data_IF_994033668407
#
_entry.id   IF_994033668407
#
_cell.length_a   1.000
_cell.length_b   1.000
_cell.length_c   1.000
_cell.angle_alpha   90.00
_cell.angle_beta   90.00
_cell.angle_gamma   90.00
#
_symmetry.space_group_name_H-M   'P 1'
#
loop_
_entity.id
_entity.type
_entity.pdbx_description
1 polymer ?
2 non-polymer ?
3 non-polymer ?
4 non-polymer ?
5 water ?
#
# COMPACT_ATOMS: atom_id res chain seq x y z
N UNK A 3 14.77 6.16 -2.27
CA UNK A 3 15.93 6.98 -2.69
C UNK A 3 16.24 6.74 -4.17
N UNK A 4 15.84 5.61 -4.78
CA UNK A 4 15.81 5.56 -6.23
C UNK A 4 14.48 6.11 -6.75
N UNK A 5 13.38 5.91 -5.98
CA UNK A 5 12.09 6.48 -6.33
C UNK A 5 11.22 5.56 -7.20
N UNK A 6 10.32 6.15 -7.96
CA UNK A 6 9.26 5.45 -8.69
C UNK A 6 9.65 5.05 -10.11
N UNK A 7 8.90 4.11 -10.68
CA UNK A 7 9.06 3.75 -12.09
C UNK A 7 8.24 4.67 -12.99
N UNK A 8 7.03 5.00 -12.57
CA UNK A 8 6.14 5.85 -13.35
C UNK A 8 6.43 7.30 -13.03
N UNK A 9 6.67 8.06 -14.10
CA UNK A 9 6.98 9.47 -14.05
C UNK A 9 5.97 10.26 -14.87
N UNK A 10 5.92 11.57 -14.63
CA UNK A 10 5.22 12.45 -15.55
C UNK A 10 5.81 12.35 -16.94
N UNK A 11 4.94 12.24 -17.95
CA UNK A 11 5.36 12.19 -19.34
C UNK A 11 5.77 13.58 -19.80
N UNK A 12 6.79 13.61 -20.66
CA UNK A 12 7.10 14.78 -21.47
C UNK A 12 6.16 14.77 -22.68
N UNK A 13 6.05 15.90 -23.32
CA UNK A 13 5.21 16.02 -24.50
C UNK A 13 3.76 15.68 -24.24
N UNK A 14 3.29 15.78 -23.00
CA UNK A 14 1.94 15.33 -22.65
C UNK A 14 0.88 16.15 -23.36
N UNK A 15 0.00 15.48 -24.13
CA UNK A 15 -1.07 16.15 -24.86
C UNK A 15 -2.35 15.40 -24.50
N UNK A 16 -3.14 15.99 -23.60
CA UNK A 16 -4.33 15.31 -23.06
C UNK A 16 -5.38 15.10 -24.13
N UNK A 17 -5.55 16.06 -25.04
CA UNK A 17 -6.55 15.86 -26.10
C UNK A 17 -6.16 14.72 -27.04
N UNK A 18 -4.87 14.60 -27.39
CA UNK A 18 -4.39 13.50 -28.21
C UNK A 18 -4.63 12.18 -27.46
N UNK A 19 -4.24 12.12 -26.17
CA UNK A 19 -4.38 10.91 -25.39
C UNK A 19 -5.84 10.49 -25.31
N UNK A 20 -6.74 11.46 -25.14
CA UNK A 20 -8.16 11.14 -25.10
C UNK A 20 -8.59 10.51 -26.41
N UNK A 21 -8.15 11.07 -27.54
CA UNK A 21 -8.48 10.52 -28.83
C UNK A 21 -7.89 9.12 -29.01
N UNK A 22 -6.64 8.89 -28.57
CA UNK A 22 -6.02 7.58 -28.66
C UNK A 22 -6.88 6.54 -27.95
N UNK A 23 -7.34 6.90 -26.73
CA UNK A 23 -8.14 6.00 -25.90
C UNK A 23 -9.49 5.74 -26.58
N UNK A 24 -10.15 6.80 -27.10
CA UNK A 24 -11.40 6.58 -27.80
C UNK A 24 -11.20 5.64 -28.98
N UNK A 25 -10.20 5.90 -29.81
CA UNK A 25 -9.96 5.06 -30.96
C UNK A 25 -9.69 3.62 -30.55
N UNK A 26 -9.05 3.40 -29.40
CA UNK A 26 -8.75 2.06 -28.92
C UNK A 26 -10.03 1.30 -28.56
N UNK A 27 -11.10 1.98 -28.12
CA UNK A 27 -12.32 1.37 -27.63
C UNK A 27 -13.47 1.40 -28.65
N UNK A 28 -13.51 2.41 -29.52
CA UNK A 28 -14.64 2.53 -30.46
C UNK A 28 -14.75 1.29 -31.33
N UNK A 29 -15.98 0.81 -31.48
CA UNK A 29 -16.22 -0.31 -32.40
C UNK A 29 -16.07 -1.63 -31.70
N UNK A 30 -16.40 -2.73 -32.41
CA UNK A 30 -16.24 -4.05 -31.83
C UNK A 30 -14.81 -4.26 -31.37
N UNK A 31 -14.71 -4.80 -30.17
CA UNK A 31 -13.44 -5.14 -29.56
C UNK A 31 -12.70 -3.94 -28.98
N UNK A 32 -11.45 -4.15 -28.62
CA UNK A 32 -10.64 -3.17 -27.92
C UNK A 32 -9.20 -3.35 -28.32
N UNK A 33 -8.44 -2.25 -28.37
CA UNK A 33 -6.99 -2.28 -28.47
C UNK A 33 -6.40 -2.08 -27.06
N UNK A 34 -6.25 -3.15 -26.28
CA UNK A 34 -5.77 -3.06 -24.90
C UNK A 34 -4.34 -2.53 -24.88
N UNK A 35 -3.51 -2.93 -25.85
CA UNK A 35 -2.13 -2.47 -25.90
C UNK A 35 -2.07 -0.95 -25.98
N UNK A 36 -2.95 -0.37 -26.80
CA UNK A 36 -2.94 1.08 -26.94
C UNK A 36 -3.34 1.77 -25.64
N UNK A 37 -4.31 1.19 -24.92
CA UNK A 37 -4.70 1.69 -23.59
C UNK A 37 -3.51 1.69 -22.62
N UNK A 38 -2.73 0.61 -22.58
CA UNK A 38 -1.55 0.55 -21.75
C UNK A 38 -0.55 1.60 -22.17
N UNK A 39 -0.33 1.71 -23.49
CA UNK A 39 0.70 2.57 -24.07
C UNK A 39 0.51 4.03 -23.67
N UNK A 40 -0.76 4.43 -23.44
CA UNK A 40 -1.01 5.75 -22.89
C UNK A 40 -0.92 5.70 -21.37
N UNK A 41 -1.84 4.94 -20.74
CA UNK A 41 -2.09 5.17 -19.31
C UNK A 41 -0.95 4.77 -18.39
N UNK A 42 -0.19 3.73 -18.78
CA UNK A 42 0.92 3.27 -17.97
C UNK A 42 2.15 4.16 -18.12
N UNK A 43 2.09 5.15 -19.03
CA UNK A 43 3.16 6.09 -19.30
C UNK A 43 2.75 7.52 -19.01
N UNK A 44 1.76 7.67 -18.12
CA UNK A 44 1.34 8.94 -17.59
C UNK A 44 1.26 8.77 -16.10
N UNK A 45 1.50 9.84 -15.30
CA UNK A 45 1.31 9.70 -13.86
C UNK A 45 -0.17 9.89 -13.49
N UNK A 46 -0.49 9.68 -12.21
CA UNK A 46 -1.87 9.71 -11.77
C UNK A 46 -2.48 11.10 -12.06
N UNK A 47 -1.72 12.17 -11.76
CA UNK A 47 -2.19 13.51 -12.02
C UNK A 47 -2.51 13.70 -13.50
N UNK A 48 -1.62 13.25 -14.37
CA UNK A 48 -1.87 13.38 -15.79
C UNK A 48 -3.06 12.57 -16.25
N UNK A 49 -3.27 11.41 -15.66
CA UNK A 49 -4.45 10.61 -16.00
C UNK A 49 -5.74 11.37 -15.68
N UNK A 50 -5.76 12.19 -14.62
CA UNK A 50 -6.94 12.99 -14.29
C UNK A 50 -7.16 14.06 -15.37
N UNK A 51 -6.08 14.66 -15.89
CA UNK A 51 -6.20 15.62 -16.96
C UNK A 51 -6.76 14.95 -18.22
N UNK A 52 -6.37 13.69 -18.47
CA UNK A 52 -6.93 12.93 -19.57
C UNK A 52 -8.42 12.72 -19.35
N UNK A 53 -8.84 12.31 -18.14
CA UNK A 53 -10.26 12.16 -17.88
C UNK A 53 -11.03 13.41 -18.24
N UNK A 54 -10.54 14.59 -17.83
CA UNK A 54 -11.22 15.86 -18.09
C UNK A 54 -11.30 16.10 -19.59
N UNK A 55 -10.18 15.92 -20.31
CA UNK A 55 -10.13 16.13 -21.74
C UNK A 55 -11.03 15.14 -22.48
N UNK A 56 -11.18 13.92 -21.96
CA UNK A 56 -12.01 12.93 -22.63
C UNK A 56 -13.46 13.41 -22.55
N UNK A 57 -13.89 13.85 -21.37
CA UNK A 57 -15.25 14.37 -21.26
C UNK A 57 -15.42 15.54 -22.20
N UNK A 58 -14.50 16.51 -22.15
CA UNK A 58 -14.66 17.77 -22.89
C UNK A 58 -14.62 17.59 -24.39
N UNK A 59 -13.79 16.67 -24.88
CA UNK A 59 -13.48 16.58 -26.29
C UNK A 59 -14.02 15.35 -26.97
N UNK A 60 -14.25 14.26 -26.23
CA UNK A 60 -14.88 13.06 -26.79
C UNK A 60 -16.37 13.04 -26.43
N UNK A 61 -16.78 13.76 -25.39
CA UNK A 61 -18.20 13.77 -25.06
C UNK A 61 -18.66 12.45 -24.44
N UNK A 62 -17.74 11.76 -23.77
CA UNK A 62 -18.00 10.48 -23.10
C UNK A 62 -17.23 10.46 -21.78
N UNK A 63 -17.49 9.45 -20.97
CA UNK A 63 -16.85 9.29 -19.69
C UNK A 63 -15.79 8.20 -19.79
N UNK A 64 -14.53 8.51 -19.52
CA UNK A 64 -13.46 7.56 -19.73
C UNK A 64 -13.57 6.34 -18.80
N UNK A 65 -13.78 6.54 -17.51
CA UNK A 65 -13.87 5.40 -16.60
C UNK A 65 -15.02 4.49 -17.00
N UNK A 66 -16.16 5.08 -17.30
CA UNK A 66 -17.30 4.26 -17.71
C UNK A 66 -16.96 3.42 -18.94
N UNK A 67 -16.30 4.05 -19.95
CA UNK A 67 -15.93 3.33 -21.16
C UNK A 67 -14.94 2.22 -20.84
N UNK A 68 -13.93 2.47 -20.01
CA UNK A 68 -12.95 1.45 -19.64
C UNK A 68 -13.66 0.28 -18.97
N UNK A 69 -14.59 0.56 -18.07
CA UNK A 69 -15.30 -0.51 -17.34
C UNK A 69 -16.16 -1.32 -18.29
N UNK A 70 -16.71 -0.70 -19.31
CA UNK A 70 -17.52 -1.39 -20.31
C UNK A 70 -16.64 -2.29 -21.18
N UNK A 71 -15.47 -1.81 -21.55
CA UNK A 71 -14.64 -2.49 -22.53
C UNK A 71 -13.75 -3.58 -21.92
N UNK A 72 -13.31 -3.41 -20.69
CA UNK A 72 -12.34 -4.28 -20.04
C UNK A 72 -13.03 -5.21 -19.07
N UNK A 73 -12.32 -6.28 -18.67
CA UNK A 73 -12.80 -7.17 -17.63
C UNK A 73 -11.67 -7.64 -16.73
N UNK A 74 -12.11 -8.28 -15.66
CA UNK A 74 -11.22 -9.04 -14.78
C UNK A 74 -10.09 -8.22 -14.19
N UNK A 75 -8.95 -8.88 -14.00
CA UNK A 75 -7.85 -8.27 -13.29
C UNK A 75 -7.30 -7.10 -14.08
N UNK A 76 -7.27 -7.19 -15.41
CA UNK A 76 -6.82 -6.08 -16.21
C UNK A 76 -7.69 -4.87 -15.94
N UNK A 77 -9.04 -5.01 -15.97
CA UNK A 77 -9.89 -3.89 -15.64
C UNK A 77 -9.58 -3.33 -14.27
N UNK A 78 -9.34 -4.21 -13.29
CA UNK A 78 -9.14 -3.75 -11.93
C UNK A 78 -7.87 -2.87 -11.88
N UNK A 79 -6.80 -3.28 -12.54
CA UNK A 79 -5.55 -2.50 -12.52
C UNK A 79 -5.77 -1.17 -13.25
N UNK A 80 -6.38 -1.17 -14.43
CA UNK A 80 -6.53 0.06 -15.22
C UNK A 80 -7.42 1.04 -14.45
N UNK A 81 -8.59 0.59 -13.95
CA UNK A 81 -9.47 1.50 -13.22
C UNK A 81 -8.76 1.98 -11.96
N UNK A 82 -7.96 1.14 -11.29
CA UNK A 82 -7.19 1.59 -10.15
C UNK A 82 -6.22 2.68 -10.53
N UNK A 83 -5.53 2.53 -11.66
CA UNK A 83 -4.60 3.53 -12.13
C UNK A 83 -5.30 4.86 -12.39
N UNK A 84 -6.54 4.81 -12.87
CA UNK A 84 -7.31 5.99 -13.21
C UNK A 84 -7.90 6.70 -11.99
N UNK A 85 -7.85 6.09 -10.81
CA UNK A 85 -8.45 6.62 -9.59
C UNK A 85 -7.47 7.57 -8.90
N UNK A 86 -7.88 8.79 -8.49
CA UNK A 86 -7.00 9.63 -7.71
C UNK A 86 -6.42 8.91 -6.49
N UNK A 87 -5.18 9.21 -6.14
CA UNK A 87 -4.45 8.50 -5.13
C UNK A 87 -5.24 8.35 -3.82
N UNK A 88 -5.75 9.47 -3.27
CA UNK A 88 -6.43 9.40 -1.98
C UNK A 88 -7.66 8.50 -2.10
N UNK A 89 -8.43 8.72 -3.13
CA UNK A 89 -9.68 7.99 -3.33
C UNK A 89 -9.43 6.48 -3.51
N UNK A 90 -8.30 6.11 -4.14
CA UNK A 90 -8.00 4.69 -4.32
C UNK A 90 -7.82 4.04 -2.95
N UNK A 91 -7.07 4.68 -2.05
CA UNK A 91 -6.93 4.16 -0.72
C UNK A 91 -8.24 4.11 0.04
N UNK A 92 -9.05 5.15 -0.09
CA UNK A 92 -10.37 5.17 0.54
C UNK A 92 -11.21 3.99 0.08
N UNK A 93 -11.24 3.78 -1.23
CA UNK A 93 -12.06 2.72 -1.81
C UNK A 93 -11.53 1.36 -1.37
N UNK A 94 -10.21 1.17 -1.27
CA UNK A 94 -9.66 -0.10 -0.80
C UNK A 94 -10.04 -0.36 0.65
N UNK A 95 -10.01 0.68 1.52
CA UNK A 95 -10.41 0.50 2.91
C UNK A 95 -11.90 0.14 3.01
N UNK A 96 -12.72 0.82 2.22
CA UNK A 96 -14.15 0.54 2.20
C UNK A 96 -14.39 -0.91 1.73
N UNK A 97 -13.75 -1.34 0.66
CA UNK A 97 -13.90 -2.70 0.19
C UNK A 97 -13.48 -3.67 1.27
N UNK A 98 -12.40 -3.38 2.01
CA UNK A 98 -11.91 -4.26 3.04
C UNK A 98 -12.94 -4.48 4.13
N UNK A 99 -13.79 -3.50 4.43
CA UNK A 99 -14.72 -3.60 5.55
C UNK A 99 -16.16 -3.85 5.10
N UNK A 100 -16.50 -3.68 3.84
CA UNK A 100 -17.89 -3.76 3.37
C UNK A 100 -18.48 -5.16 3.57
N UNK A 101 -19.72 -5.21 4.06
CA UNK A 101 -20.43 -6.47 4.19
C UNK A 101 -19.81 -7.37 5.24
N UNK A 102 -19.92 -8.69 5.05
CA UNK A 102 -19.62 -9.66 6.11
C UNK A 102 -18.12 -9.82 6.42
N UNK A 103 -17.29 -9.94 5.41
CA UNK A 103 -15.88 -10.24 5.68
C UNK A 103 -15.10 -8.98 6.08
N UNK A 104 -13.90 -9.15 6.68
CA UNK A 104 -13.02 -8.02 6.90
C UNK A 104 -11.62 -8.41 6.40
N UNK A 105 -11.06 -7.62 5.47
CA UNK A 105 -9.73 -7.85 4.93
C UNK A 105 -8.73 -7.11 5.84
N UNK A 106 -8.32 -7.81 6.89
CA UNK A 106 -7.44 -7.25 7.91
C UNK A 106 -6.09 -6.94 7.30
N UNK A 107 -5.63 -7.74 6.33
CA UNK A 107 -4.36 -7.50 5.68
C UNK A 107 -4.30 -6.14 4.99
N UNK A 108 -5.37 -5.78 4.30
CA UNK A 108 -5.43 -4.49 3.62
C UNK A 108 -5.46 -3.35 4.65
N UNK A 109 -6.24 -3.47 5.72
CA UNK A 109 -6.30 -2.44 6.75
C UNK A 109 -4.89 -2.21 7.29
N UNK A 110 -4.16 -3.25 7.62
CA UNK A 110 -2.83 -3.12 8.17
C UNK A 110 -1.90 -2.44 7.17
N UNK A 111 -1.95 -2.92 5.91
CA UNK A 111 -1.02 -2.42 4.90
C UNK A 111 -1.15 -0.91 4.73
N UNK A 112 -2.38 -0.42 4.54
CA UNK A 112 -2.60 1.00 4.30
C UNK A 112 -2.28 1.80 5.56
N UNK A 113 -2.81 1.40 6.71
CA UNK A 113 -2.69 2.20 7.92
C UNK A 113 -1.27 2.19 8.47
N UNK A 114 -0.49 1.14 8.31
CA UNK A 114 0.89 1.11 8.75
C UNK A 114 1.82 1.86 7.82
N UNK A 115 1.55 1.88 6.52
CA UNK A 115 2.53 2.35 5.54
C UNK A 115 2.28 3.80 5.14
N UNK A 116 1.05 4.31 5.29
CA UNK A 116 0.80 5.68 4.90
C UNK A 116 1.24 6.64 6.00
N UNK A 117 1.59 7.89 5.64
CA UNK A 117 1.93 8.88 6.63
C UNK A 117 0.68 9.40 7.34
N UNK A 118 0.82 10.00 8.53
CA UNK A 118 -0.33 10.68 9.16
C UNK A 118 -1.03 11.66 8.23
N UNK A 119 -0.27 12.46 7.47
CA UNK A 119 -0.93 13.40 6.58
C UNK A 119 -1.76 12.71 5.53
N UNK A 120 -1.26 11.61 4.99
CA UNK A 120 -2.01 10.86 4.00
C UNK A 120 -3.27 10.29 4.62
N UNK A 121 -3.13 9.77 5.84
CA UNK A 121 -4.27 9.17 6.54
C UNK A 121 -5.33 10.21 6.90
N UNK A 122 -4.92 11.45 7.17
CA UNK A 122 -5.91 12.51 7.39
C UNK A 122 -6.74 12.69 6.12
N UNK A 123 -6.09 12.76 4.95
CA UNK A 123 -6.83 12.97 3.72
C UNK A 123 -7.75 11.78 3.47
N UNK A 124 -7.25 10.56 3.72
CA UNK A 124 -8.05 9.37 3.55
C UNK A 124 -9.27 9.43 4.46
N UNK A 125 -9.05 9.75 5.73
CA UNK A 125 -10.11 9.77 6.73
C UNK A 125 -11.22 10.76 6.32
N UNK A 126 -10.79 11.94 5.88
CA UNK A 126 -11.76 12.98 5.52
C UNK A 126 -12.51 12.59 4.25
N UNK A 127 -11.84 12.00 3.27
CA UNK A 127 -12.49 11.65 2.01
C UNK A 127 -13.41 10.45 2.24
N UNK A 128 -13.04 9.48 3.09
CA UNK A 128 -13.92 8.38 3.42
C UNK A 128 -15.23 8.92 3.99
N UNK A 129 -15.11 9.83 4.95
CA UNK A 129 -16.29 10.44 5.58
C UNK A 129 -17.18 11.13 4.54
N UNK A 130 -16.56 11.94 3.67
CA UNK A 130 -17.32 12.69 2.69
C UNK A 130 -18.02 11.78 1.69
N UNK A 131 -17.38 10.71 1.26
CA UNK A 131 -17.93 9.84 0.21
C UNK A 131 -19.04 8.97 0.76
N UNK A 132 -18.86 8.39 1.94
CA UNK A 132 -19.74 7.35 2.43
C UNK A 132 -20.65 7.81 3.54
N UNK A 133 -20.36 8.95 4.18
CA UNK A 133 -21.10 9.36 5.36
C UNK A 133 -20.98 8.38 6.50
N UNK A 134 -19.77 7.80 6.62
CA UNK A 134 -19.40 6.87 7.67
C UNK A 134 -18.04 7.32 8.17
N UNK A 135 -17.81 7.20 9.48
CA UNK A 135 -16.51 7.43 10.11
C UNK A 135 -15.56 6.25 9.88
N UNK A 136 -14.38 6.51 9.34
CA UNK A 136 -13.39 5.46 9.21
C UNK A 136 -13.08 4.83 10.56
N UNK A 137 -12.90 5.66 11.58
CA UNK A 137 -12.66 5.15 12.93
C UNK A 137 -13.80 4.28 13.43
N UNK A 138 -15.04 4.71 13.22
CA UNK A 138 -16.19 3.92 13.70
C UNK A 138 -16.21 2.57 13.00
N UNK A 139 -15.97 2.54 11.68
CA UNK A 139 -15.98 1.27 10.96
C UNK A 139 -14.84 0.35 11.45
N UNK A 140 -13.62 0.90 11.66
CA UNK A 140 -12.55 0.11 12.26
C UNK A 140 -13.00 -0.49 13.59
N UNK A 141 -13.66 0.33 14.44
CA UNK A 141 -14.05 -0.14 15.78
C UNK A 141 -15.22 -1.10 15.73
N UNK A 142 -15.95 -1.11 14.64
CA UNK A 142 -17.05 -2.06 14.43
C UNK A 142 -16.59 -3.40 13.86
N UNK A 143 -15.46 -3.43 13.15
CA UNK A 143 -15.04 -4.58 12.38
C UNK A 143 -13.78 -5.25 12.90
N UNK A 144 -13.12 -4.64 13.86
CA UNK A 144 -11.95 -5.21 14.52
C UNK A 144 -12.11 -4.99 16.02
N UNK A 145 -11.36 -5.80 16.81
CA UNK A 145 -11.54 -5.79 18.26
C UNK A 145 -10.18 -5.87 18.97
N UNK A 146 -10.26 -5.58 20.26
CA UNK A 146 -9.19 -5.86 21.21
C UNK A 146 -7.91 -5.11 20.80
N UNK A 147 -6.75 -5.73 21.01
CA UNK A 147 -5.50 -4.99 20.83
C UNK A 147 -5.28 -4.65 19.36
N UNK A 148 -5.68 -5.50 18.42
CA UNK A 148 -5.58 -5.22 17.00
C UNK A 148 -6.36 -3.94 16.68
N UNK A 149 -7.59 -3.82 17.16
CA UNK A 149 -8.34 -2.60 16.96
C UNK A 149 -7.61 -1.38 17.47
N UNK A 150 -6.99 -1.49 18.64
CA UNK A 150 -6.30 -0.34 19.22
C UNK A 150 -5.13 0.13 18.33
N UNK A 151 -4.41 -0.80 17.72
CA UNK A 151 -3.34 -0.43 16.79
C UNK A 151 -3.94 0.32 15.61
N UNK A 152 -5.00 -0.23 15.00
CA UNK A 152 -5.58 0.43 13.81
C UNK A 152 -6.16 1.79 14.16
N UNK A 153 -6.82 1.92 15.31
CA UNK A 153 -7.37 3.21 15.69
C UNK A 153 -6.25 4.23 15.86
N UNK A 154 -5.17 3.82 16.56
CA UNK A 154 -4.05 4.72 16.78
C UNK A 154 -3.51 5.19 15.41
N UNK A 155 -3.25 4.24 14.49
CA UNK A 155 -2.71 4.63 13.19
C UNK A 155 -3.68 5.56 12.46
N UNK A 156 -4.99 5.30 12.58
CA UNK A 156 -6.01 6.08 11.86
C UNK A 156 -6.09 7.51 12.37
N UNK A 157 -5.63 7.76 13.61
CA UNK A 157 -5.71 9.06 14.24
C UNK A 157 -4.49 9.91 13.91
N UNK A 158 -3.39 9.29 13.46
CA UNK A 158 -2.28 10.10 12.98
C UNK A 158 -1.49 10.84 14.08
N UNK A 159 -1.50 10.35 15.33
CA UNK A 159 -0.96 11.06 16.47
C UNK A 159 0.49 10.71 16.84
N UNK A 160 1.17 9.93 16.04
CA UNK A 160 2.54 9.54 16.37
C UNK A 160 3.41 10.79 16.57
N UNK A 161 4.39 10.70 17.47
CA UNK A 161 5.42 11.73 17.59
C UNK A 161 6.16 11.83 16.25
N UNK A 162 6.58 13.06 15.93
CA UNK A 162 7.27 13.41 14.69
C UNK A 162 8.58 14.12 14.98
N UNK A 163 9.32 14.38 13.91
CA UNK A 163 10.68 14.83 14.08
C UNK A 163 11.59 13.68 14.45
N UNK A 164 12.85 13.98 14.80
CA UNK A 164 13.84 12.97 15.05
C UNK A 164 14.49 13.11 16.43
N UNK A 165 13.86 13.80 17.37
CA UNK A 165 14.35 13.94 18.72
C UNK A 165 14.76 12.60 19.30
N UNK A 166 15.96 12.54 19.85
CA UNK A 166 16.53 11.35 20.46
C UNK A 166 16.70 11.53 21.96
N UNK A 167 15.76 10.96 22.70
CA UNK A 167 15.73 10.91 24.17
C UNK A 167 16.30 9.54 24.54
N UNK A 168 17.62 9.43 24.63
CA UNK A 168 18.24 8.13 24.78
C UNK A 168 17.80 7.41 26.06
N UNK A 169 17.54 8.12 27.16
CA UNK A 169 17.05 7.42 28.35
C UNK A 169 15.69 6.78 28.07
N UNK A 170 14.84 7.45 27.30
CA UNK A 170 13.51 6.88 27.01
C UNK A 170 13.67 5.70 26.05
N UNK A 171 14.62 5.76 25.11
CA UNK A 171 14.95 4.60 24.29
C UNK A 171 15.28 3.39 25.17
N UNK A 172 16.18 3.59 26.14
CA UNK A 172 16.59 2.51 27.03
C UNK A 172 15.42 1.99 27.86
N UNK A 173 14.60 2.88 28.37
CA UNK A 173 13.46 2.43 29.16
C UNK A 173 12.44 1.68 28.30
N UNK A 174 12.15 2.18 27.08
CA UNK A 174 11.28 1.49 26.15
C UNK A 174 11.76 0.07 25.87
N UNK A 175 13.05 -0.09 25.55
CA UNK A 175 13.55 -1.41 25.22
C UNK A 175 13.41 -2.37 26.42
N UNK A 176 13.79 -1.84 27.59
CA UNK A 176 13.68 -2.63 28.82
C UNK A 176 12.22 -2.99 29.10
N UNK A 177 11.31 -2.03 28.89
CA UNK A 177 9.89 -2.30 29.05
C UNK A 177 9.43 -3.41 28.10
N UNK A 178 9.87 -3.38 26.85
CA UNK A 178 9.43 -4.38 25.90
C UNK A 178 9.99 -5.72 26.30
N UNK A 179 11.24 -5.76 26.78
CA UNK A 179 11.84 -7.02 27.20
C UNK A 179 11.03 -7.62 28.35
N UNK A 180 10.80 -6.80 29.38
CA UNK A 180 10.07 -7.26 30.56
C UNK A 180 8.64 -7.62 30.20
N UNK A 181 8.03 -6.98 29.20
CA UNK A 181 6.68 -7.31 28.76
C UNK A 181 6.56 -8.75 28.22
N UNK A 182 7.67 -9.27 27.68
CA UNK A 182 7.74 -10.61 27.17
C UNK A 182 8.03 -11.64 28.26
N UNK A 183 8.66 -11.22 29.37
CA UNK A 183 9.11 -12.13 30.43
C UNK A 183 8.06 -12.29 31.51
N UNK A 184 6.87 -11.69 31.34
CA UNK A 184 5.82 -11.78 32.35
C UNK A 184 5.41 -13.24 32.39
N UNK A 185 4.97 -13.72 33.55
CA UNK A 185 4.69 -15.13 33.71
C UNK A 185 3.45 -15.59 32.94
N UNK A 186 2.35 -14.83 33.02
CA UNK A 186 1.03 -15.25 32.57
C UNK A 186 0.50 -14.40 31.43
N UNK A 187 1.37 -14.12 30.46
CA UNK A 187 0.92 -13.43 29.26
C UNK A 187 1.69 -12.12 29.06
N UNK A 188 1.96 -11.87 27.78
CA UNK A 188 2.67 -10.68 27.40
C UNK A 188 1.94 -9.42 27.82
N UNK A 189 2.66 -8.37 28.26
CA UNK A 189 2.04 -7.05 28.43
C UNK A 189 2.00 -6.40 27.04
N UNK A 190 0.89 -6.59 26.36
CA UNK A 190 0.78 -6.14 24.99
C UNK A 190 0.64 -4.64 24.90
N UNK A 191 0.17 -3.97 25.95
CA UNK A 191 0.04 -2.52 25.91
C UNK A 191 1.41 -1.88 25.71
N UNK A 192 2.49 -2.45 26.27
CA UNK A 192 3.82 -1.83 26.07
C UNK A 192 4.17 -1.82 24.58
N UNK A 193 3.86 -2.91 23.86
CA UNK A 193 4.14 -2.98 22.43
C UNK A 193 3.30 -1.97 21.67
N UNK A 194 2.03 -1.86 22.01
CA UNK A 194 1.13 -0.88 21.42
C UNK A 194 1.69 0.53 21.63
N UNK A 195 2.03 0.88 22.87
CA UNK A 195 2.47 2.24 23.22
C UNK A 195 3.70 2.60 22.39
N UNK A 196 4.72 1.76 22.55
CA UNK A 196 6.01 2.10 21.98
C UNK A 196 5.87 2.17 20.46
N UNK A 197 5.28 1.15 19.83
CA UNK A 197 5.25 1.06 18.38
C UNK A 197 4.27 2.01 17.69
N UNK A 198 3.27 2.47 18.40
CA UNK A 198 2.29 3.40 17.83
C UNK A 198 2.59 4.85 18.20
N UNK A 199 3.36 5.15 19.27
CA UNK A 199 3.53 6.53 19.75
C UNK A 199 4.84 7.20 19.35
N UNK A 200 5.94 6.43 19.29
CA UNK A 200 7.26 7.04 19.22
C UNK A 200 7.63 7.42 17.78
N UNK A 201 8.55 8.39 17.66
CA UNK A 201 9.02 8.80 16.36
C UNK A 201 9.92 7.73 15.73
N UNK A 202 10.07 7.82 14.40
CA UNK A 202 10.82 6.78 13.67
C UNK A 202 12.27 6.63 14.20
N UNK A 203 13.00 7.74 14.27
CA UNK A 203 14.38 7.67 14.74
C UNK A 203 14.44 7.00 16.12
N UNK A 204 13.56 7.41 17.03
CA UNK A 204 13.43 6.76 18.32
C UNK A 204 13.26 5.25 18.16
N UNK A 205 12.30 4.85 17.35
CA UNK A 205 12.05 3.42 17.18
C UNK A 205 13.25 2.67 16.60
N UNK A 206 13.94 3.24 15.62
CA UNK A 206 15.13 2.59 15.07
C UNK A 206 16.16 2.37 16.17
N UNK A 207 16.30 3.36 17.06
CA UNK A 207 17.17 3.16 18.23
C UNK A 207 16.65 2.09 19.18
N UNK A 208 15.34 2.09 19.46
CA UNK A 208 14.77 1.04 20.31
C UNK A 208 15.04 -0.34 19.74
N UNK A 209 14.90 -0.51 18.41
CA UNK A 209 15.08 -1.84 17.83
C UNK A 209 16.52 -2.31 18.13
N UNK A 210 17.50 -1.41 17.96
CA UNK A 210 18.89 -1.81 18.14
C UNK A 210 19.17 -2.08 19.62
N UNK A 211 18.62 -1.26 20.49
CA UNK A 211 18.78 -1.43 21.93
C UNK A 211 18.12 -2.71 22.44
N UNK A 212 16.93 -3.02 21.91
CA UNK A 212 16.25 -4.25 22.27
C UNK A 212 17.11 -5.46 21.90
N UNK A 213 17.71 -5.47 20.72
CA UNK A 213 18.61 -6.54 20.32
C UNK A 213 19.80 -6.61 21.29
N UNK A 214 20.37 -5.48 21.67
CA UNK A 214 21.51 -5.47 22.58
C UNK A 214 21.17 -6.12 23.92
N UNK A 215 20.02 -5.85 24.52
CA UNK A 215 19.70 -6.32 25.85
C UNK A 215 19.08 -7.70 25.86
N UNK A 216 18.43 -8.14 24.79
CA UNK A 216 17.71 -9.42 24.74
C UNK A 216 18.41 -10.50 23.91
N UNK A 217 19.33 -10.12 23.01
CA UNK A 217 19.96 -10.95 22.01
C UNK A 217 18.98 -11.44 20.94
N UNK A 218 17.80 -10.82 20.87
CA UNK A 218 16.78 -11.15 19.89
C UNK A 218 16.39 -9.89 19.12
N UNK A 219 16.11 -10.06 17.85
CA UNK A 219 15.47 -8.99 17.11
C UNK A 219 14.06 -8.78 17.66
N UNK A 220 13.58 -7.55 17.57
CA UNK A 220 12.23 -7.28 18.04
C UNK A 220 11.20 -8.12 17.27
N UNK A 221 11.43 -8.40 15.99
CA UNK A 221 10.48 -9.21 15.22
C UNK A 221 10.40 -10.63 15.78
N UNK A 222 11.55 -11.19 16.21
CA UNK A 222 11.53 -12.53 16.79
C UNK A 222 10.65 -12.56 18.03
N UNK A 223 10.79 -11.56 18.91
CA UNK A 223 9.97 -11.50 20.12
C UNK A 223 8.51 -11.24 19.80
N UNK A 224 8.20 -10.35 18.84
CA UNK A 224 6.81 -10.16 18.46
C UNK A 224 6.19 -11.48 18.02
N UNK A 225 6.92 -12.25 17.22
CA UNK A 225 6.37 -13.52 16.70
C UNK A 225 6.13 -14.52 17.82
N UNK A 226 6.99 -14.56 18.84
CA UNK A 226 6.82 -15.57 19.88
C UNK A 226 5.85 -15.12 20.97
N UNK A 227 5.60 -13.82 21.15
CA UNK A 227 4.91 -13.28 22.30
C UNK A 227 3.53 -12.68 21.99
N UNK A 228 3.20 -12.58 20.70
CA UNK A 228 1.90 -12.11 20.28
C UNK A 228 1.43 -13.00 19.15
N UNK A 229 0.14 -12.84 18.79
CA UNK A 229 -0.45 -13.67 17.76
C UNK A 229 -1.50 -12.93 16.94
N UNK A 230 -1.90 -13.57 15.85
CA UNK A 230 -3.06 -13.11 15.10
C UNK A 230 -2.82 -11.77 14.40
N UNK A 231 -3.92 -11.03 14.21
CA UNK A 231 -3.81 -9.76 13.49
C UNK A 231 -3.04 -8.72 14.28
N UNK A 232 -3.09 -8.75 15.61
CA UNK A 232 -2.27 -7.86 16.41
C UNK A 232 -0.79 -8.08 16.11
N UNK A 233 -0.31 -9.32 16.12
CA UNK A 233 1.06 -9.64 15.74
C UNK A 233 1.37 -9.07 14.34
N UNK A 234 0.47 -9.32 13.38
CA UNK A 234 0.76 -8.90 12.03
C UNK A 234 0.88 -7.38 11.97
N UNK A 235 0.03 -6.66 12.68
CA UNK A 235 0.03 -5.20 12.68
C UNK A 235 1.34 -4.68 13.27
N UNK A 236 1.79 -5.27 14.39
CA UNK A 236 3.06 -4.87 14.98
C UNK A 236 4.23 -5.08 14.03
N UNK A 237 4.27 -6.25 13.39
CA UNK A 237 5.33 -6.52 12.42
C UNK A 237 5.32 -5.56 11.25
N UNK A 238 4.12 -5.18 10.77
CA UNK A 238 4.08 -4.24 9.66
C UNK A 238 4.66 -2.88 10.09
N UNK A 239 4.34 -2.43 11.32
CA UNK A 239 4.89 -1.17 11.78
C UNK A 239 6.41 -1.26 11.87
N UNK A 240 6.95 -2.35 12.44
CA UNK A 240 8.39 -2.50 12.54
C UNK A 240 9.02 -2.44 11.15
N UNK A 241 8.46 -3.22 10.21
CA UNK A 241 9.03 -3.30 8.88
C UNK A 241 8.98 -1.96 8.18
N UNK A 242 7.85 -1.26 8.27
CA UNK A 242 7.73 0.06 7.67
C UNK A 242 8.69 1.06 8.26
N UNK A 243 8.90 0.98 9.59
CA UNK A 243 9.90 1.85 10.23
C UNK A 243 11.32 1.52 9.76
N UNK A 244 11.64 0.27 9.58
CA UNK A 244 12.98 -0.07 9.11
C UNK A 244 13.22 0.36 7.65
N UNK A 245 12.26 0.00 6.78
CA UNK A 245 12.32 0.34 5.36
C UNK A 245 11.01 -0.03 4.67
N UNK A 246 10.26 0.99 4.27
CA UNK A 246 8.93 0.80 3.71
C UNK A 246 9.01 0.02 2.39
N UNK A 247 10.04 0.27 1.59
CA UNK A 247 10.18 -0.43 0.30
C UNK A 247 10.38 -1.94 0.49
N UNK A 248 11.15 -2.32 1.52
CA UNK A 248 11.30 -3.72 1.85
C UNK A 248 9.98 -4.36 2.30
N UNK A 249 9.21 -3.61 3.09
CA UNK A 249 7.89 -4.08 3.51
C UNK A 249 7.06 -4.47 2.28
N UNK A 250 7.01 -3.53 1.33
CA UNK A 250 6.24 -3.80 0.10
C UNK A 250 6.83 -4.93 -0.74
N UNK A 251 8.17 -5.05 -0.77
CA UNK A 251 8.74 -6.16 -1.50
C UNK A 251 8.25 -7.48 -0.93
N UNK A 252 8.19 -7.59 0.42
CA UNK A 252 7.73 -8.81 1.07
C UNK A 252 6.24 -9.06 0.77
N UNK A 253 5.44 -8.01 0.79
CA UNK A 253 4.03 -8.19 0.44
C UNK A 253 3.90 -8.74 -0.99
N UNK A 254 4.71 -8.24 -1.94
CA UNK A 254 4.64 -8.72 -3.30
C UNK A 254 5.09 -10.18 -3.41
N UNK A 255 6.17 -10.53 -2.70
CA UNK A 255 6.62 -11.92 -2.67
C UNK A 255 5.51 -12.85 -2.18
N UNK A 256 4.92 -12.47 -1.07
CA UNK A 256 3.88 -13.32 -0.47
C UNK A 256 2.67 -13.43 -1.37
N UNK A 257 2.35 -12.37 -2.13
CA UNK A 257 1.18 -12.41 -2.99
C UNK A 257 1.33 -13.41 -4.13
N UNK A 258 2.58 -13.72 -4.50
CA UNK A 258 2.84 -14.52 -5.70
C UNK A 258 3.48 -15.88 -5.38
N UNK A 259 4.19 -16.06 -4.29
CA UNK A 259 4.96 -17.29 -4.07
C UNK A 259 3.98 -18.44 -3.87
N UNK A 260 4.34 -19.64 -4.32
CA UNK A 260 3.39 -20.75 -4.21
C UNK A 260 2.02 -20.55 -4.90
N UNK A 261 1.05 -21.42 -4.56
CA UNK A 261 -0.01 -21.77 -5.48
C UNK A 261 -0.95 -20.59 -5.72
N UNK A 262 -1.11 -20.19 -6.98
CA UNK A 262 -2.05 -19.13 -7.29
C UNK A 262 -1.52 -17.76 -6.89
N UNK A 263 -2.42 -16.78 -6.74
CA UNK A 263 -1.97 -15.41 -6.64
C UNK A 263 -2.99 -14.63 -5.82
N UNK A 264 -2.51 -13.82 -4.87
CA UNK A 264 -3.36 -12.85 -4.22
C UNK A 264 -3.42 -11.59 -5.09
N UNK A 265 -4.32 -11.58 -6.06
CA UNK A 265 -4.36 -10.51 -7.04
C UNK A 265 -4.75 -9.17 -6.41
N UNK A 266 -5.62 -9.17 -5.42
CA UNK A 266 -6.03 -7.93 -4.81
C UNK A 266 -4.83 -7.20 -4.19
N UNK A 267 -3.95 -7.94 -3.50
CA UNK A 267 -2.76 -7.36 -2.90
C UNK A 267 -1.76 -6.95 -3.99
N UNK A 268 -1.47 -7.86 -4.94
CA UNK A 268 -0.52 -7.56 -6.00
C UNK A 268 -0.91 -6.27 -6.73
N UNK A 269 -2.20 -6.17 -7.10
CA UNK A 269 -2.71 -5.00 -7.80
C UNK A 269 -2.54 -3.73 -6.94
N UNK A 270 -3.02 -3.77 -5.69
CA UNK A 270 -3.03 -2.56 -4.87
C UNK A 270 -1.60 -2.09 -4.64
N UNK A 271 -0.65 -2.99 -4.38
CA UNK A 271 0.73 -2.58 -4.16
C UNK A 271 1.34 -1.98 -5.43
N UNK A 272 1.16 -2.66 -6.58
CA UNK A 272 1.73 -2.14 -7.82
C UNK A 272 1.15 -0.79 -8.21
N UNK A 273 -0.17 -0.62 -8.10
CA UNK A 273 -0.81 0.64 -8.43
C UNK A 273 -0.39 1.72 -7.45
N UNK A 274 -0.40 1.45 -6.14
CA UNK A 274 -0.19 2.45 -5.13
C UNK A 274 1.26 2.88 -5.05
N UNK A 275 2.23 2.02 -5.41
CA UNK A 275 3.64 2.31 -5.18
C UNK A 275 4.43 2.63 -6.44
N UNK A 276 3.78 2.47 -7.63
CA UNK A 276 4.50 2.66 -8.90
C UNK A 276 5.20 4.01 -8.98
N UNK A 277 4.58 5.07 -8.49
CA UNK A 277 5.14 6.41 -8.60
C UNK A 277 5.96 6.83 -7.41
N UNK A 278 5.96 6.04 -6.33
CA UNK A 278 6.59 6.40 -5.07
C UNK A 278 7.98 5.79 -5.00
N UNK A 279 8.03 4.45 -4.92
CA UNK A 279 9.26 3.80 -4.54
C UNK A 279 9.44 2.44 -5.24
N UNK A 280 8.80 2.24 -6.40
CA UNK A 280 8.92 0.95 -7.07
C UNK A 280 10.37 0.56 -7.37
N UNK A 281 11.25 1.53 -7.71
CA UNK A 281 12.63 1.14 -7.96
C UNK A 281 13.30 0.63 -6.71
N UNK A 282 12.96 1.25 -5.57
CA UNK A 282 13.49 0.78 -4.30
C UNK A 282 12.94 -0.60 -3.94
N UNK A 283 11.62 -0.80 -4.18
CA UNK A 283 10.98 -2.09 -3.97
C UNK A 283 11.71 -3.17 -4.75
N UNK A 284 11.97 -2.88 -6.04
CA UNK A 284 12.67 -3.85 -6.89
C UNK A 284 14.03 -4.23 -6.31
N UNK A 285 14.78 -3.25 -5.85
CA UNK A 285 16.11 -3.49 -5.29
C UNK A 285 16.04 -4.36 -4.05
N UNK A 286 15.11 -4.00 -3.13
CA UNK A 286 14.96 -4.79 -1.93
C UNK A 286 14.46 -6.19 -2.21
N UNK A 287 13.54 -6.36 -3.19
CA UNK A 287 13.04 -7.67 -3.56
C UNK A 287 14.18 -8.57 -4.00
N UNK A 288 15.06 -8.00 -4.84
CA UNK A 288 16.17 -8.82 -5.32
C UNK A 288 17.11 -9.21 -4.17
N UNK A 289 17.38 -8.29 -3.27
CA UNK A 289 18.23 -8.60 -2.12
C UNK A 289 17.61 -9.68 -1.23
N UNK A 290 16.32 -9.55 -0.94
CA UNK A 290 15.66 -10.50 -0.06
C UNK A 290 15.53 -11.90 -0.67
N UNK A 291 15.22 -11.98 -1.98
CA UNK A 291 14.67 -13.19 -2.57
C UNK A 291 15.55 -13.78 -3.67
N UNK A 292 16.53 -13.01 -4.11
CA UNK A 292 17.52 -13.51 -5.06
C UNK A 292 16.96 -13.70 -6.46
N UNK A 293 15.82 -13.08 -6.77
CA UNK A 293 15.16 -13.11 -8.08
C UNK A 293 14.59 -11.72 -8.34
N UNK A 294 14.44 -11.36 -9.62
CA UNK A 294 13.86 -10.06 -9.91
C UNK A 294 12.34 -10.05 -9.67
N UNK A 295 11.85 -8.87 -9.21
CA UNK A 295 10.40 -8.66 -9.12
C UNK A 295 9.74 -8.91 -10.48
N UNK A 296 10.37 -8.38 -11.55
CA UNK A 296 9.90 -8.53 -12.91
C UNK A 296 9.62 -9.99 -13.23
N UNK A 297 10.60 -10.87 -12.89
CA UNK A 297 10.45 -12.27 -13.23
C UNK A 297 9.31 -12.93 -12.48
N UNK A 298 9.04 -12.46 -11.24
CA UNK A 298 7.96 -13.02 -10.46
C UNK A 298 6.65 -12.68 -11.13
N UNK A 299 6.46 -11.37 -11.46
CA UNK A 299 5.21 -10.96 -12.11
C UNK A 299 5.03 -11.71 -13.42
N UNK A 300 6.11 -11.81 -14.23
CA UNK A 300 5.98 -12.43 -15.52
C UNK A 300 5.56 -13.91 -15.39
N UNK A 301 6.07 -14.59 -14.36
CA UNK A 301 5.76 -15.99 -14.16
C UNK A 301 4.40 -16.24 -13.50
N UNK A 302 3.79 -15.24 -12.89
CA UNK A 302 2.60 -15.47 -12.11
C UNK A 302 1.34 -14.91 -12.76
N UNK A 303 1.46 -14.13 -13.86
CA UNK A 303 0.33 -13.45 -14.47
C UNK A 303 0.43 -13.64 -15.97
N UNK A 304 -0.65 -13.34 -16.66
CA UNK A 304 -0.65 -13.43 -18.11
C UNK A 304 -1.48 -12.32 -18.74
N UNK A 305 -1.44 -12.28 -20.05
CA UNK A 305 -2.35 -11.47 -20.83
C UNK A 305 -2.07 -9.98 -20.64
N UNK A 306 -3.11 -9.16 -20.81
CA UNK A 306 -2.96 -7.72 -20.70
C UNK A 306 -2.68 -7.32 -19.24
N UNK A 307 -3.22 -8.06 -18.28
CA UNK A 307 -2.91 -7.91 -16.86
C UNK A 307 -1.41 -7.97 -16.61
N UNK A 308 -0.73 -9.01 -17.11
CA UNK A 308 0.72 -9.09 -17.02
C UNK A 308 1.36 -7.90 -17.70
N UNK A 309 0.94 -7.54 -18.92
CA UNK A 309 1.57 -6.47 -19.63
C UNK A 309 1.61 -5.18 -18.80
N UNK A 310 0.46 -4.80 -18.22
CA UNK A 310 0.40 -3.54 -17.51
C UNK A 310 1.18 -3.64 -16.21
N UNK A 311 1.12 -4.76 -15.49
CA UNK A 311 1.89 -4.88 -14.26
C UNK A 311 3.37 -4.78 -14.56
N UNK A 312 3.83 -5.31 -15.70
CA UNK A 312 5.25 -5.23 -16.04
C UNK A 312 5.69 -3.80 -16.39
N UNK A 313 4.81 -2.95 -16.93
CA UNK A 313 5.13 -1.54 -17.14
C UNK A 313 5.23 -0.86 -15.77
N UNK A 314 4.29 -1.13 -14.87
CA UNK A 314 4.34 -0.53 -13.55
C UNK A 314 5.62 -0.93 -12.83
N UNK A 315 6.08 -2.16 -13.03
CA UNK A 315 7.30 -2.61 -12.37
C UNK A 315 8.54 -1.92 -12.97
N UNK A 316 8.55 -1.78 -14.29
CA UNK A 316 9.75 -1.44 -15.02
C UNK A 316 10.56 -2.71 -15.31
N UNK A 317 11.46 -2.61 -16.31
CA UNK A 317 12.38 -3.69 -16.61
C UNK A 317 12.03 -4.36 -17.95
N UNK A 318 12.61 -5.52 -18.27
CA UNK A 318 13.85 -6.12 -17.77
C UNK A 318 14.26 -7.10 -18.88
N UNK A 319 14.24 -6.63 -20.16
CA UNK A 319 14.68 -7.47 -21.26
C UNK A 319 13.94 -7.21 -22.60
X LIG B 1 -15.22 -1.59 -28.24
X LIG C 1 -16.96 -6.32 7.70
X LIG D 1 1.93 -18.12 -7.56
X LIG E 1 19.75 3.94 21.47
X LIG E 1 19.11 5.18 21.21
X LIG E 1 20.79 4.18 22.50
X LIG E 1 20.24 3.99 23.81
X LIG E 1 21.34 5.56 22.30
X LIG E 1 21.96 5.70 21.02
X LIG F 1 -6.18 3.85 20.01
X LIG F 1 -5.25 4.95 19.88
X LIG F 1 -6.04 3.11 21.31
X LIG F 1 -7.22 2.46 21.81
X LIG F 1 -5.52 3.99 22.42
X LIG F 1 -4.32 3.34 22.81
X LIG G 1 -19.11 -0.19 16.76
X LIG G 1 -19.05 -1.25 17.70
X LIG G 1 -18.69 1.08 17.47
X LIG G 1 -18.35 2.10 16.51
X LIG G 1 -17.53 0.90 18.42
X LIG G 1 -17.75 1.57 19.65
X LIG H 1 -16.51 9.45 -32.19
X LIG H 1 -17.60 8.51 -32.20
X LIG H 1 -15.93 9.51 -30.86
X LIG H 1 -15.45 9.08 -33.11
X LIG H 1 -16.98 10.81 -32.52
X LIG I 1 -18.99 2.64 -29.74
X LIG I 1 -20.35 2.30 -29.37
X LIG I 1 -18.19 2.73 -28.53
X LIG I 1 -18.49 1.61 -30.64
X LIG I 1 -19.01 3.93 -30.43
X LIG J 1 15.84 -0.86 -15.98
X LIG J 1 15.44 -2.20 -15.62
X LIG J 1 17.26 -0.68 -15.80
X LIG J 1 15.48 -0.52 -17.37
X LIG J 1 15.11 0.04 -15.08
X LIG K 1 -22.26 -2.45 4.31
X LIG K 1 -23.09 -1.79 5.33
X LIG K 1 -20.89 -2.34 4.76
X LIG K 1 -22.63 -3.81 4.16
X LIG K 1 -22.43 -1.75 3.04
X LIG L 1 -21.89 -9.70 1.78
X LIG L 1 -22.48 -8.45 2.17
X LIG L 1 -20.65 -9.94 2.43
X LIG L 1 -22.80 -10.81 2.13
X LIG L 1 -21.75 -9.58 0.34
X LIG M 1 -9.99 20.31 10.70
X LIG M 1 -11.39 20.48 11.01
X LIG M 1 -9.28 19.84 11.87
X LIG M 1 -9.87 19.34 9.64
X LIG M 1 -9.46 21.59 10.27
#
# INVERSE_FOLDING_TARGET
>A
MATKGGTVKAASGFNAMEDAQTLRKAMKGLGTDEDAIISVLAYRNTAQRQEIRTAYKSTIGRDLIDDLKSELSGNFEQVIVGMMTPTVLYDVQELRRAMKGAGTDEGCLIEILASRTPEEIRRISQTYQQQYGRSLEDDIRSDTSFMFQRVLVSLSAGGRDEGNYLDDALVRQDAQDLYEAGEKKWGTDEVKFLTVLCSRNRNHLLHVFDEYKRISQKDIEQSIKSETSGSFEDALLAIVKCMRNKSAYFAEKLYKSMKGLGTDDNTLIRVMVSRAEIDMLDIRAHFKRLYGKSLYSFIKGDTSGDYRKVLLVLCGGDDHHHHHH
>B hetero
1 CA CA
>C hetero
1 CA CA
>D hetero
1 CA CA
>E hetero
1 GOL C1 O1 C2 O2 C3 O3
>F hetero
1 GOL C1 O1 C2 O2 C3 O3
>G hetero
1 GOL C1 O1 C2 O2 C3 O3
>H hetero
1 SO4 S O1 O2 O3 O4
>I hetero
1 SO4 S O1 O2 O3 O4
>J hetero
1 SO4 S O1 O2 O3 O4
>K hetero
1 SO4 S O1 O2 O3 O4
>L hetero
1 SO4 S O1 O2 O3 O4
>M hetero
1 SO4 S O1 O2 O3 O4
#
